data_IF_171590700599
#
_entry.id   IF_171590700599
#
_cell.length_a   1.000
_cell.length_b   1.000
_cell.length_c   1.000
_cell.angle_alpha   90.00
_cell.angle_beta   90.00
_cell.angle_gamma   90.00
#
_symmetry.space_group_name_H-M   'P 1'
#
loop_
_entity.id
_entity.type
_entity.pdbx_description
1 polymer ?
#
# COMPACT_ATOMS: atom_id res chain seq x y z
N UNK A 1 -10.78 -6.83 -19.03
CA UNK A 1 -10.65 -5.90 -20.44
C UNK A 1 -11.76 -5.77 -21.40
N UNK A 2 -12.66 -4.63 -21.36
CA UNK A 2 -14.02 -4.97 -22.13
C UNK A 2 -13.25 -4.44 -23.82
N UNK A 3 -12.52 -3.60 -23.97
CA UNK A 3 -12.11 -2.91 -25.26
C UNK A 3 -10.32 -3.01 -25.26
N UNK A 4 -9.63 -3.35 -26.21
CA UNK A 4 -8.23 -2.81 -26.19
C UNK A 4 -7.87 -1.84 -25.84
N UNK A 5 -6.57 -1.50 -25.55
CA UNK A 5 -6.18 -0.23 -25.06
C UNK A 5 -4.43 -0.33 -25.90
N UNK A 6 -4.23 0.92 -26.19
CA UNK A 6 -2.54 0.43 -26.47
C UNK A 6 -1.26 0.65 -25.57
N UNK A 7 -2.20 1.02 -23.88
CA UNK A 7 -0.62 0.71 -23.11
C UNK A 7 -1.56 -0.53 -22.42
N UNK A 8 -0.06 -0.66 -21.41
CA UNK A 8 -0.41 -1.41 -19.97
C UNK A 8 -1.21 -0.72 -19.15
N UNK A 9 -1.86 -1.57 -18.07
CA UNK A 9 -2.18 -0.65 -16.65
C UNK A 9 -0.81 -0.91 -16.40
N UNK A 10 -0.88 0.77 -15.05
CA UNK A 10 0.13 0.65 -13.75
C UNK A 10 -0.59 0.33 -12.59
N UNK A 11 -0.42 -0.74 -12.07
CA UNK A 11 -0.73 -1.12 -10.57
C UNK A 11 0.05 -0.68 -9.67
N UNK A 12 -0.11 0.49 -8.68
CA UNK A 12 0.46 0.30 -7.88
C UNK A 12 0.29 0.41 -6.22
N UNK A 13 1.17 -0.47 -5.62
CA UNK A 13 1.10 -1.06 -4.27
C UNK A 13 1.28 0.69 -3.13
N UNK A 14 0.68 1.27 -2.35
CA UNK A 14 1.13 2.04 -1.28
C UNK A 14 1.06 1.97 -0.22
N UNK A 15 1.89 2.05 0.55
CA UNK A 15 1.89 1.16 2.39
C UNK A 15 1.94 2.77 3.17
N UNK A 16 0.55 3.19 3.60
CA UNK A 16 0.50 4.53 4.04
C UNK A 16 1.02 4.47 5.60
N UNK A 17 1.90 5.16 5.82
CA UNK A 17 2.54 5.15 7.09
C UNK A 17 1.85 5.99 8.27
N UNK A 18 1.77 7.67 7.67
CA UNK A 18 1.39 8.72 8.42
C UNK A 18 -0.13 9.33 7.93
N UNK A 19 -1.24 9.15 8.76
CA UNK A 19 -2.60 9.95 8.14
C UNK A 19 -2.09 11.28 7.46
N UNK A 20 -1.28 11.76 7.92
CA UNK A 20 -1.39 13.27 7.96
C UNK A 20 -0.30 13.67 7.18
N UNK A 21 0.79 12.73 6.73
CA UNK A 21 1.65 13.03 5.97
C UNK A 21 2.25 12.24 4.78
N UNK A 22 1.46 12.46 3.58
CA UNK A 22 1.29 11.30 2.51
C UNK A 22 3.02 11.45 1.77
N UNK A 23 3.79 12.00 1.83
CA UNK A 23 5.23 12.38 1.76
C UNK A 23 5.77 11.31 2.52
N UNK A 24 5.44 11.04 3.49
CA UNK A 24 5.88 9.67 4.38
C UNK A 24 5.56 8.30 3.50
N UNK A 25 4.13 8.09 2.66
CA UNK A 25 3.87 7.10 2.35
C UNK A 25 4.93 6.73 1.42
N UNK A 26 4.85 4.79 1.45
CA UNK A 26 5.98 4.29 0.69
C UNK A 26 5.30 3.44 -0.75
N UNK A 27 5.65 3.53 -1.94
CA UNK A 27 5.44 2.85 -2.88
C UNK A 27 5.84 1.56 -2.89
N UNK A 28 5.51 0.47 -2.68
CA UNK A 28 6.19 -0.86 -2.05
C UNK A 28 6.73 -1.53 -3.52
N UNK A 29 5.53 -1.48 -4.87
CA UNK A 29 6.00 -1.78 -5.87
C UNK A 29 5.13 -1.44 -7.12
N UNK A 30 5.24 -1.22 -8.57
CA UNK A 30 4.80 -0.81 -9.49
C UNK A 30 4.66 -2.45 -10.31
N UNK A 31 3.67 -2.81 -10.97
CA UNK A 31 3.54 -3.80 -11.75
C UNK A 31 2.85 -2.85 -13.23
N UNK A 32 3.07 -3.57 -14.49
CA UNK A 32 2.91 -3.37 -15.52
C UNK A 32 1.69 -5.04 -15.72
N UNK A 33 0.49 -4.45 -16.00
CA UNK A 33 -0.20 -5.42 -16.70
C UNK A 33 -0.93 -5.38 -17.80
N UNK A 34 -0.83 -6.25 -18.13
CA UNK A 34 -0.82 -6.25 -20.12
C UNK A 34 -2.61 -5.96 -20.19
N UNK A 35 -2.27 -5.01 -21.31
CA UNK A 35 -3.69 -4.61 -21.87
C UNK A 35 -4.39 -5.41 -23.21
N UNK A 36 -3.26 -6.34 -23.92
CA UNK A 36 -3.66 -6.80 -24.86
C UNK A 36 -4.14 -8.25 -25.06
N UNK A 37 -5.10 -8.49 -24.35
CA UNK A 37 -6.17 -9.57 -24.20
C UNK A 37 -7.38 -8.97 -23.77
N UNK A 38 -8.43 -9.79 -24.02
CA UNK A 38 -9.75 -9.16 -23.67
C UNK A 38 -10.49 -10.02 -22.74
N UNK A 39 -11.07 -9.63 -21.82
CA UNK A 39 -12.07 -10.43 -20.48
C UNK A 39 -11.40 -10.66 -19.24
N UNK A 40 -11.26 -11.56 -18.41
CA UNK A 40 -11.30 -11.34 -17.04
C UNK A 40 -9.58 -11.39 -16.41
N UNK A 41 -9.08 -10.99 -16.14
CA UNK A 41 -7.83 -11.56 -15.66
C UNK A 41 -7.41 -12.08 -13.78
N UNK A 42 -6.78 -12.89 -13.50
CA UNK A 42 -6.45 -13.64 -12.30
C UNK A 42 -4.98 -13.14 -11.94
N UNK A 43 -4.53 -12.63 -11.46
CA UNK A 43 -2.95 -12.79 -11.23
C UNK A 43 -2.49 -12.45 -9.46
N UNK A 44 -1.47 -13.03 -9.17
CA UNK A 44 -0.68 -12.99 -7.41
C UNK A 44 -0.23 -11.92 -7.96
N UNK A 45 -0.18 -10.43 -6.88
CA UNK A 45 1.19 -9.75 -6.51
C UNK A 45 1.88 -10.15 -5.04
N UNK A 46 3.47 -9.66 -5.99
CA UNK A 46 4.00 -10.06 -4.44
C UNK A 46 4.72 -8.60 -4.42
N UNK A 47 4.91 -7.88 -3.48
CA UNK A 47 5.77 -6.93 -3.26
C UNK A 47 6.58 -6.79 -2.03
N UNK A 48 7.01 -5.61 -2.21
CA UNK A 48 8.16 -5.86 -0.94
C UNK A 48 7.70 -5.30 0.61
N UNK A 49 8.63 -5.59 1.46
CA UNK A 49 7.89 -4.56 2.99
C UNK A 49 8.15 -3.74 3.19
N UNK A 50 7.01 -2.85 3.77
CA UNK A 50 7.69 -1.17 4.22
C UNK A 50 9.16 -1.42 4.70
N UNK A 51 9.98 -0.37 4.40
CA UNK A 51 11.04 0.32 5.06
C UNK A 51 10.83 0.88 6.42
N UNK A 52 10.98 0.87 7.65
CA UNK A 52 10.47 1.44 8.87
C UNK A 52 11.84 2.24 9.42
N UNK A 53 13.14 2.12 8.54
CA UNK A 53 14.02 3.43 9.02
C UNK A 53 13.94 4.69 9.33
N UNK A 54 14.10 4.96 9.84
CA UNK A 54 14.18 6.66 10.45
C UNK A 54 12.56 6.62 10.76
N UNK A 55 11.43 5.98 11.04
CA UNK A 55 10.30 6.34 11.77
C UNK A 55 10.29 5.74 13.08
N UNK A 56 9.69 6.47 13.85
CA UNK A 56 8.99 6.19 15.24
C UNK A 56 8.14 5.31 15.60
N UNK A 57 8.35 4.26 16.71
CA UNK A 57 7.12 3.59 16.97
C UNK A 57 5.69 4.07 16.49
N UNK A 58 5.67 5.18 17.11
CA UNK A 58 4.18 5.91 17.16
C UNK A 58 3.93 6.20 16.21
N UNK A 59 4.60 6.59 14.85
CA UNK A 59 4.11 6.01 13.36
C UNK A 59 4.10 4.89 12.39
N UNK A 60 4.60 4.26 13.34
CA UNK A 60 4.27 2.66 12.76
C UNK A 60 3.05 2.00 13.84
N UNK A 61 2.98 1.81 14.71
CA UNK A 61 2.36 1.53 15.80
C UNK A 61 0.83 2.20 15.70
N UNK A 62 -0.51 1.40 15.10
CA UNK A 62 -1.54 1.74 15.30
C UNK A 62 -2.61 1.14 13.69
N UNK A 63 -3.75 2.03 13.71
CA UNK A 63 -4.13 1.69 12.63
C UNK A 63 -3.42 2.86 11.54
N UNK A 64 -2.99 2.21 10.02
CA UNK A 64 -3.13 2.74 8.75
C UNK A 64 -3.71 1.97 7.86
N UNK A 65 -3.34 2.05 6.08
CA UNK A 65 -3.61 1.52 5.37
C UNK A 65 -2.73 1.37 4.26
N UNK A 66 -3.03 0.32 3.60
CA UNK A 66 -2.43 -0.29 2.41
C UNK A 66 -3.19 0.09 0.95
N UNK A 67 -3.08 0.75 -0.32
CA UNK A 67 -3.79 1.05 -1.54
C UNK A 67 -3.00 0.83 -2.63
N UNK A 68 -3.84 0.11 -3.46
CA UNK A 68 -3.54 0.06 -4.46
C UNK A 68 -4.21 0.58 -5.94
N UNK A 69 -3.76 1.34 -6.23
CA UNK A 69 -3.88 2.07 -7.20
C UNK A 69 -4.11 1.75 -8.83
N UNK A 70 -5.05 1.51 -9.29
CA UNK A 70 -4.59 1.17 -11.28
C UNK A 70 -5.23 2.13 -11.76
N UNK A 71 -4.35 2.43 -12.66
CA UNK A 71 -4.10 3.89 -13.95
C UNK A 71 -3.70 2.87 -15.15
N UNK A 72 -4.41 4.13 -16.00
CA UNK A 72 -4.02 4.03 -17.66
C UNK A 72 -3.45 5.30 -17.74
N UNK A 73 -2.40 5.53 -18.78
CA UNK A 73 -2.05 6.40 -19.26
C UNK A 73 -1.63 7.38 -18.03
N UNK A 74 -1.31 7.68 -16.59
CA UNK A 74 -1.32 8.18 -15.70
C UNK A 74 -2.81 8.59 -14.81
N UNK A 75 -3.71 8.25 -15.44
CA UNK A 75 -5.28 8.57 -15.03
C UNK A 75 -5.64 7.31 -14.19
N UNK A 76 -5.58 7.61 -12.91
CA UNK A 76 -5.85 6.66 -11.94
C UNK A 76 -7.59 6.23 -12.34
N UNK A 77 -7.70 4.53 -11.83
CA UNK A 77 -9.31 4.35 -12.65
C UNK A 77 -9.97 3.93 -11.95
N UNK A 78 -8.71 3.05 -10.74
CA UNK A 78 -9.88 2.48 -9.70
C UNK A 78 -8.37 2.32 -8.58
N UNK A 79 -9.27 3.04 -7.06
CA UNK A 79 -8.20 2.69 -6.06
C UNK A 79 -9.38 2.10 -4.68
N UNK A 80 -8.44 0.96 -4.37
CA UNK A 80 -9.05 -0.12 -3.32
C UNK A 80 -7.70 0.28 -2.08
N UNK A 81 -8.56 0.82 -0.91
CA UNK A 81 -7.77 0.91 0.36
C UNK A 81 -7.91 -0.47 1.23
N UNK A 82 -7.24 -0.84 2.17
CA UNK A 82 -7.49 -1.76 3.06
C UNK A 82 -6.54 -1.12 4.35
N UNK A 83 -7.48 -1.18 5.47
CA UNK A 83 -7.02 -0.82 6.50
C UNK A 83 -6.12 -2.21 7.56
N UNK A 84 -4.81 -1.77 7.95
CA UNK A 84 -4.01 -2.45 8.32
C UNK A 84 -3.59 -1.98 9.64
N UNK A 85 -4.00 -2.80 10.87
CA UNK A 85 -3.82 -2.54 12.48
C UNK A 85 -2.12 -3.04 12.18
N UNK A 86 -0.98 -2.53 13.42
CA UNK A 86 0.16 -3.27 12.99
C UNK A 86 0.34 -2.75 14.88
N UNK A 87 0.86 -3.81 15.23
CA UNK A 87 1.08 -4.39 16.90
C UNK A 87 2.55 -4.30 17.04
N UNK A 88 3.60 -3.74 17.61
CA UNK A 88 4.32 -4.43 18.30
C UNK A 88 4.59 -4.78 19.00
N UNK A 89 5.45 -6.35 19.06
CA UNK A 89 4.88 -7.37 20.07
C UNK A 89 6.05 -6.83 20.90
N UNK A 90 7.42 -5.81 20.52
CA UNK A 90 8.64 -5.87 21.82
C UNK A 90 7.47 -4.67 22.77
N UNK A 91 7.95 -5.02 23.94
CA UNK A 91 7.90 -3.90 24.78
C UNK A 91 8.31 -2.97 24.90
N UNK A 92 8.41 -1.97 24.06
CA UNK A 92 9.14 -0.97 23.97
C UNK A 92 8.42 0.24 23.89
N UNK A 93 8.57 1.29 25.10
CA UNK A 93 7.83 2.55 24.89
C UNK A 93 7.21 3.30 24.30
N UNK A 94 6.21 3.64 23.89
CA UNK A 94 5.69 4.58 22.78
C UNK A 94 6.45 5.80 22.48
N UNK A 95 6.99 6.24 23.40
CA UNK A 95 7.39 7.59 22.93
C UNK A 95 9.01 7.26 22.96
N UNK A 96 9.68 6.27 23.05
CA UNK A 96 11.00 6.36 22.63
C UNK A 96 11.49 6.94 21.65
N UNK A 97 11.79 8.04 20.91
CA UNK A 97 12.68 8.95 20.51
C UNK A 97 13.37 8.33 19.26
N UNK A 98 14.45 7.20 19.27
CA UNK A 98 15.08 6.12 18.50
C UNK A 98 15.24 5.17 18.93
N UNK A 99 14.75 4.40 18.10
CA UNK A 99 15.66 2.91 18.20
C UNK A 99 16.67 3.61 17.27
N UNK A 100 17.91 2.68 18.00
CA UNK A 100 18.98 2.14 17.30
C UNK A 100 18.89 1.82 16.24
N UNK A 101 19.94 2.41 15.09
CA UNK A 101 19.98 1.49 14.08
C UNK A 101 20.37 -0.10 13.59
N UNK A 102 20.50 -0.48 15.21
CA UNK A 102 20.55 -1.88 14.77
C UNK A 102 19.12 -2.84 15.46
N UNK A 103 18.48 -1.97 16.43
CA UNK A 103 17.51 -2.67 16.44
C UNK A 103 16.29 -3.26 15.63
N UNK A 104 15.82 -5.09 15.21
CA UNK A 104 15.07 -5.30 14.41
C UNK A 104 13.37 -5.31 15.43
N UNK A 105 12.69 -3.72 14.66
CA UNK A 105 11.74 -3.62 15.50
C UNK A 105 10.82 -4.86 14.68
N UNK A 106 9.86 -6.15 15.90
CA UNK A 106 9.27 -6.84 15.49
C UNK A 106 7.50 -6.21 15.46
N UNK A 107 6.93 -6.29 14.18
CA UNK A 107 5.69 -5.66 13.57
C UNK A 107 5.02 -6.55 12.94
N UNK A 108 4.08 -7.34 14.11
CA UNK A 108 2.62 -8.21 13.71
C UNK A 108 1.71 -6.78 12.65
N UNK A 109 1.60 -7.10 11.34
CA UNK A 109 0.62 -6.60 10.52
C UNK A 109 -0.90 -7.14 10.63
N UNK A 110 -1.87 -6.74 10.68
CA UNK A 110 -3.06 -7.21 10.66
C UNK A 110 -4.01 -6.53 9.30
N UNK A 111 -4.44 -6.77 8.49
CA UNK A 111 -4.61 -6.19 6.93
C UNK A 111 -6.54 -6.48 6.99
N UNK A 112 -7.53 -5.99 7.35
CA UNK A 112 -8.91 -6.01 6.79
C UNK A 112 -9.10 -6.23 6.27
N UNK A 113 -9.34 -7.58 5.41
CA UNK A 113 -9.65 -7.98 4.41
C UNK A 113 -11.39 -7.81 3.87
N UNK A 114 -11.75 -7.91 4.71
CA UNK A 114 -13.34 -7.88 4.45
C UNK A 114 -13.99 -6.71 4.33
N UNK A 115 -13.61 -5.24 4.78
CA UNK A 115 -14.03 -4.03 4.49
C UNK A 115 -13.60 -3.48 3.26
N UNK A 116 -12.99 -3.60 2.26
CA UNK A 116 -12.15 -2.62 1.15
C UNK A 116 -12.94 -1.50 1.05
N UNK A 117 -12.07 -0.51 1.09
CA UNK A 117 -12.48 0.80 0.50
C UNK A 117 -12.03 1.02 -1.07
N UNK A 118 -13.38 1.01 -1.63
CA UNK A 118 -13.36 1.07 -3.28
C UNK A 118 -13.48 2.24 -3.64
N UNK A 119 -12.33 3.20 -4.87
CA UNK A 119 -13.00 4.41 -5.54
C UNK A 119 -12.96 3.77 -6.77
N UNK A 120 -13.77 4.48 -7.63
CA UNK A 120 -13.73 4.54 -9.09
C UNK A 120 -14.03 5.86 -9.89
N UNK A 121 -12.65 6.21 -10.35
CA UNK A 121 -12.62 7.14 -10.76
C UNK A 121 -12.83 7.49 -12.44
N UNK A 122 -13.90 8.42 -12.57
CA UNK A 122 -14.64 8.80 -13.76
C UNK A 122 -13.64 9.49 -15.13
N UNK A 123 -13.32 8.66 -16.37
CA UNK A 123 -12.76 9.72 -16.87
C UNK A 123 -13.75 10.89 -17.78
N UNK A 124 -13.60 11.77 -17.48
CA UNK A 124 -14.01 13.45 -18.82
C UNK A 124 -13.41 13.49 -19.97
#
# INVERSE_FOLDING_TARGET
VKKLVNKNFELKIIYVISPENEKKDQELEIFEIPANKLGKFKMVLKTRSPNYQNFLIKEIVGITAIILTLAYQKKELLRIGYYINNECIDNIPENSDQYSENEEIKIIRKILIEEPRITYFQEN
#
